data_IF_437113620386
#
_entry.id   IF_437113620386
#
_cell.length_a   1.000
_cell.length_b   1.000
_cell.length_c   1.000
_cell.angle_alpha   90.00
_cell.angle_beta   90.00
_cell.angle_gamma   90.00
#
_symmetry.space_group_name_H-M   'P 1'
#
loop_
_entity.id
_entity.type
_entity.pdbx_description
1 polymer ?
#
# COMPACT_ATOMS: atom_id res chain seq x y z
N UNK A 1 -11.86 8.15 5.13
CA UNK A 1 -11.15 9.08 6.07
C UNK A 1 -11.43 8.64 7.11
N UNK A 2 -11.10 7.64 8.12
CA UNK A 2 -10.89 7.50 9.35
C UNK A 2 -9.82 8.10 10.35
N UNK A 3 -10.10 9.35 10.44
CA UNK A 3 -9.36 10.67 11.01
C UNK A 3 -8.66 9.79 12.85
N UNK A 4 -7.51 9.97 13.21
CA UNK A 4 -7.69 9.85 14.87
C UNK A 4 -8.48 10.94 15.59
N UNK A 5 -9.60 10.99 14.79
CA UNK A 5 -10.62 12.01 15.79
C UNK A 5 -11.99 11.44 15.74
N UNK A 6 -12.40 10.24 15.33
CA UNK A 6 -13.90 9.83 14.84
C UNK A 6 -13.41 8.42 16.35
N UNK A 7 -12.89 8.41 17.29
CA UNK A 7 -12.59 7.40 18.06
C UNK A 7 -13.30 7.76 19.28
N UNK A 8 -13.93 7.31 20.60
CA UNK A 8 -14.91 7.35 21.44
C UNK A 8 -13.49 7.39 22.88
N UNK A 9 -13.84 8.44 23.23
CA UNK A 9 -12.52 8.44 24.13
C UNK A 9 -13.64 8.27 25.66
N UNK A 10 -13.00 7.14 26.36
CA UNK A 10 -13.84 6.27 27.65
C UNK A 10 -12.95 5.74 29.09
N UNK A 11 -13.42 6.57 30.06
CA UNK A 11 -12.90 6.66 31.00
C UNK A 11 -12.48 5.32 31.38
N UNK A 12 -11.31 4.40 31.61
CA UNK A 12 -10.98 2.88 32.32
C UNK A 12 -11.83 2.80 32.97
N UNK A 13 -12.44 3.36 33.71
CA UNK A 13 -13.61 2.80 35.35
C UNK A 13 -15.24 2.31 34.35
N UNK A 14 -15.73 3.27 33.22
CA UNK A 14 -16.40 2.85 32.94
C UNK A 14 -15.79 1.33 31.30
N UNK A 15 -14.95 1.40 30.86
CA UNK A 15 -14.35 0.25 30.52
C UNK A 15 -14.55 -0.86 31.18
N UNK A 16 -13.76 -0.91 32.51
CA UNK A 16 -14.36 -1.79 33.37
C UNK A 16 -15.51 -2.65 33.54
N UNK A 17 -16.40 -1.60 33.86
CA UNK A 17 -18.12 -1.78 34.21
C UNK A 17 -18.68 -2.46 32.31
N UNK A 18 -17.97 -1.72 31.75
CA UNK A 18 -19.12 -2.22 30.34
C UNK A 18 -18.11 -2.84 29.17
N UNK A 19 -17.19 -3.87 29.44
CA UNK A 19 -16.00 -4.31 28.66
C UNK A 19 -16.54 -5.10 27.88
N UNK A 20 -17.70 -6.13 28.18
CA UNK A 20 -17.99 -6.53 26.69
C UNK A 20 -18.74 -5.34 25.72
N UNK A 21 -19.82 -4.66 25.88
CA UNK A 21 -19.98 -3.61 25.46
C UNK A 21 -18.98 -2.90 24.55
N UNK A 22 -17.75 -2.38 25.18
CA UNK A 22 -16.79 -1.38 24.31
C UNK A 22 -15.92 -2.47 23.49
N UNK A 23 -15.68 -3.66 23.55
CA UNK A 23 -15.41 -4.77 22.95
C UNK A 23 -16.10 -5.08 21.68
N UNK A 24 -17.32 -5.13 21.77
CA UNK A 24 -18.37 -5.28 20.25
C UNK A 24 -18.70 -4.19 19.85
N UNK A 25 -18.71 -2.62 20.36
CA UNK A 25 -18.07 -1.64 19.81
C UNK A 25 -16.84 -1.51 18.65
N UNK A 26 -15.75 -1.67 19.27
CA UNK A 26 -14.68 -1.60 18.52
C UNK A 26 -14.32 -2.81 17.37
N UNK A 27 -15.09 -4.02 17.60
CA UNK A 27 -15.31 -5.43 16.33
C UNK A 27 -16.26 -4.81 14.92
N UNK A 28 -17.27 -3.66 15.78
CA UNK A 28 -18.46 -2.97 14.82
C UNK A 28 -17.83 -1.56 14.02
N UNK A 29 -17.60 -0.48 14.94
CA UNK A 29 -18.20 0.71 14.50
C UNK A 29 -16.42 1.17 14.69
N UNK A 30 -15.86 1.43 15.56
CA UNK A 30 -14.81 2.26 15.64
C UNK A 30 -13.75 2.01 16.74
N UNK A 31 -12.19 2.11 16.63
CA UNK A 31 -11.45 2.24 18.04
C UNK A 31 -11.91 3.11 19.09
N UNK A 32 -11.67 2.36 20.28
CA UNK A 32 -12.23 3.54 21.34
C UNK A 32 -10.47 3.89 21.89
N UNK A 33 -10.57 5.20 22.55
CA UNK A 33 -9.66 5.54 22.98
C UNK A 33 -9.51 5.36 24.88
N UNK A 34 -8.62 5.25 25.35
CA UNK A 34 -8.69 4.61 27.03
C UNK A 34 -8.44 6.25 27.41
N UNK A 35 -9.27 6.35 28.13
CA UNK A 35 -8.60 7.85 29.55
C UNK A 35 -8.54 7.20 30.82
N UNK A 36 -7.19 7.38 31.57
CA UNK A 36 -6.77 7.50 32.90
C UNK A 36 -6.12 8.05 33.41
N UNK A 37 -6.39 8.95 34.40
CA UNK A 37 -5.49 9.70 34.66
C UNK A 37 -4.58 11.19 34.66
N UNK A 38 -6.10 11.55 33.69
CA UNK A 38 -6.41 12.91 32.68
C UNK A 38 -5.47 13.18 32.04
N UNK A 39 -4.94 11.28 31.01
CA UNK A 39 -4.48 10.94 29.74
C UNK A 39 -5.15 10.44 28.98
N UNK A 40 -5.33 10.38 27.69
CA UNK A 40 -5.83 9.32 26.56
C UNK A 40 -4.53 8.89 25.75
N UNK A 41 -4.08 8.60 25.74
CA UNK A 41 -2.90 7.76 24.91
C UNK A 41 -2.60 6.61 24.94
N UNK A 42 -3.65 5.57 25.41
CA UNK A 42 -4.16 4.20 24.95
C UNK A 42 -5.40 3.70 23.98
N UNK A 43 -5.46 3.05 23.46
CA UNK A 43 -6.78 2.74 22.02
C UNK A 43 -6.73 1.24 22.13
N UNK A 44 -7.76 0.84 21.64
CA UNK A 44 -8.61 -0.57 21.80
C UNK A 44 -8.73 -0.65 20.13
N UNK A 45 -8.06 -1.23 19.03
CA UNK A 45 -8.76 -1.39 17.88
C UNK A 45 -8.08 -2.94 17.63
N UNK A 46 -9.13 -3.32 16.50
CA UNK A 46 -9.38 -4.25 15.87
C UNK A 46 -7.33 -4.54 14.89
N UNK A 47 -7.30 -5.81 15.25
CA UNK A 47 -5.64 -5.85 14.90
C UNK A 47 -5.40 -5.64 12.75
N UNK A 48 -6.50 -5.74 12.58
CA UNK A 48 -6.48 -5.75 10.74
C UNK A 48 -6.66 -4.53 11.02
N UNK A 49 -7.28 -3.09 11.62
CA UNK A 49 -6.82 -2.10 11.56
C UNK A 49 -5.59 -1.25 11.59
N UNK A 50 -4.54 -1.68 12.69
CA UNK A 50 -3.78 -1.69 13.28
C UNK A 50 -2.51 -2.10 11.64
N UNK A 51 -3.04 -3.18 11.34
CA UNK A 51 -1.77 -3.73 10.69
C UNK A 51 -2.02 -2.97 9.35
N UNK A 52 -3.16 -2.58 8.92
CA UNK A 52 -3.13 -1.36 7.86
C UNK A 52 -2.75 0.11 8.14
N UNK A 53 -2.48 0.62 9.44
CA UNK A 53 -2.25 1.96 9.62
C UNK A 53 -0.60 1.88 9.48
N UNK A 54 -0.19 0.68 9.91
CA UNK A 54 1.17 0.47 10.25
C UNK A 54 1.76 0.33 9.05
N UNK A 55 1.11 -0.26 7.95
CA UNK A 55 1.59 -0.35 6.49
C UNK A 55 1.43 1.08 5.77
N UNK A 56 0.15 1.88 5.53
CA UNK A 56 0.09 3.00 5.22
C UNK A 56 1.24 3.90 5.88
N UNK A 57 1.47 3.72 7.38
CA UNK A 57 2.81 4.49 7.93
C UNK A 57 4.41 4.29 6.76
N UNK A 58 4.53 2.78 6.82
CA UNK A 58 5.73 2.26 6.02
C UNK A 58 6.09 3.10 4.67
N UNK A 59 4.86 2.83 3.94
CA UNK A 59 4.59 3.35 2.60
C UNK A 59 4.79 5.06 2.77
N UNK A 60 4.41 5.56 3.24
CA UNK A 60 4.35 7.14 3.55
C UNK A 60 5.98 7.67 4.07
N UNK A 61 6.48 6.42 4.54
CA UNK A 61 7.85 7.01 4.74
C UNK A 61 8.36 6.60 3.73
N UNK A 62 8.24 5.96 3.03
CA UNK A 62 9.27 5.27 2.02
C UNK A 62 8.93 6.16 0.52
N UNK A 63 7.84 6.92 0.58
CA UNK A 63 7.10 7.62 -0.48
C UNK A 63 7.90 9.10 0.00
N UNK A 64 7.99 9.75 1.11
CA UNK A 64 8.63 10.80 1.40
C UNK A 64 10.18 10.53 1.48
N UNK A 65 10.77 9.51 1.27
CA UNK A 65 12.01 8.84 1.63
C UNK A 65 12.38 9.49 0.14
N UNK A 66 11.90 9.07 -0.77
CA UNK A 66 11.91 8.65 -2.38
C UNK A 66 12.16 10.24 -3.01
N UNK A 67 10.60 10.84 -2.55
CA UNK A 67 11.12 12.25 -3.32
C UNK A 67 11.94 13.31 -2.95
N UNK A 68 12.53 13.07 -1.26
CA UNK A 68 13.88 13.89 -0.84
C UNK A 68 14.85 13.57 -1.57
N UNK A 69 15.42 12.20 -1.70
CA UNK A 69 16.21 12.07 -2.72
C UNK A 69 16.08 12.81 -3.90
N UNK A 70 15.38 12.27 -4.61
CA UNK A 70 14.84 12.86 -6.22
C UNK A 70 15.20 13.98 -5.94
N UNK A 71 14.91 14.86 -5.14
CA UNK A 71 14.76 16.74 -4.65
C UNK A 71 16.36 16.87 -5.37
N UNK A 72 17.26 16.24 -4.10
CA UNK A 72 18.23 16.31 -4.26
C UNK A 72 19.10 15.96 -4.96
N UNK A 73 19.24 15.24 -5.96
CA UNK A 73 19.64 14.43 -6.78
C UNK A 73 20.80 13.42 -6.44
N UNK A 74 20.17 13.02 -5.16
CA UNK A 74 20.90 12.03 -4.11
C UNK A 74 20.93 10.27 -4.64
N UNK A 75 21.65 9.07 -4.59
CA UNK A 75 21.82 8.33 -5.04
C UNK A 75 20.65 7.43 -4.43
N UNK A 76 19.78 6.93 -5.00
CA UNK A 76 18.15 6.66 -5.03
C UNK A 76 18.35 5.14 -3.99
N UNK A 77 18.32 5.36 -2.40
CA UNK A 77 17.98 4.12 -1.49
C UNK A 77 16.98 3.70 -1.31
N UNK A 78 15.79 3.67 -1.68
CA UNK A 78 14.68 3.29 -1.03
C UNK A 78 13.91 2.55 -2.32
N UNK A 79 14.10 3.62 -3.59
CA UNK A 79 13.84 2.75 -4.59
C UNK A 79 15.19 2.75 -5.92
N UNK A 80 16.23 2.08 -5.50
CA UNK A 80 17.11 1.91 -6.47
C UNK A 80 17.31 1.48 -7.99
N UNK A 81 16.21 0.49 -8.05
CA UNK A 81 15.80 0.20 -9.65
C UNK A 81 15.43 1.42 -10.15
N UNK A 82 14.54 2.45 -9.38
CA UNK A 82 14.18 3.54 -10.59
C UNK A 82 14.96 4.48 -11.32
N UNK A 83 16.30 4.00 -11.43
CA UNK A 83 17.47 4.50 -12.10
C UNK A 83 17.65 3.89 -13.70
N UNK A 84 16.67 2.54 -13.68
CA UNK A 84 16.95 1.84 -14.89
C UNK A 84 15.28 2.06 -15.69
N UNK A 85 14.51 2.75 -15.37
CA UNK A 85 13.27 2.74 -15.70
C UNK A 85 13.68 4.26 -16.88
N UNK A 86 13.20 4.35 -18.05
CA UNK A 86 13.32 5.04 -19.12
C UNK A 86 12.78 6.47 -18.89
N UNK A 87 12.68 7.39 -19.58
CA UNK A 87 12.42 8.90 -19.31
C UNK A 87 10.69 8.86 -19.29
N UNK A 88 10.43 8.36 -19.98
CA UNK A 88 8.56 8.47 -20.09
C UNK A 88 8.56 7.49 -18.85
N UNK A 89 8.96 5.82 -18.64
CA UNK A 89 8.51 5.00 -17.77
C UNK A 89 8.69 6.37 -16.43
N UNK A 90 9.29 6.68 -16.38
CA UNK A 90 9.78 7.27 -14.77
C UNK A 90 8.71 8.42 -14.75
N UNK A 91 8.35 9.35 -15.50
CA UNK A 91 6.84 10.13 -15.76
C UNK A 91 6.03 9.47 -15.16
N UNK A 92 5.47 7.76 -15.88
CA UNK A 92 4.32 7.34 -15.95
C UNK A 92 4.00 7.05 -14.24
N UNK A 93 5.74 6.47 -13.70
CA UNK A 93 5.76 5.53 -12.73
C UNK A 93 5.54 6.89 -11.61
N UNK A 94 5.95 7.92 -11.76
CA UNK A 94 5.50 9.03 -11.02
C UNK A 94 4.01 9.89 -10.37
N UNK A 95 3.05 9.35 -11.77
CA UNK A 95 2.06 9.65 -11.92
C UNK A 95 1.03 8.65 -10.84
N UNK A 96 1.43 7.23 -11.48
CA UNK A 96 0.94 6.38 -10.46
C UNK A 96 1.10 6.20 -9.17
N UNK A 97 2.24 6.42 -8.74
CA UNK A 97 2.93 6.41 -7.48
C UNK A 97 1.92 7.10 -6.70
N UNK A 98 2.04 8.32 -7.49
CA UNK A 98 1.08 9.51 -6.26
C UNK A 98 -0.25 9.58 -6.27
N UNK A 99 -0.94 8.62 -7.16
CA UNK A 99 -2.66 8.40 -7.40
C UNK A 99 -2.68 6.84 -6.76
N UNK A 100 -2.08 5.98 -6.11
CA UNK A 100 -1.98 4.58 -5.36
C UNK A 100 -1.84 5.45 -4.43
N UNK A 101 -0.66 6.20 -4.17
CA UNK A 101 -0.50 6.62 -3.20
C UNK A 101 -1.74 7.34 -1.99
N UNK A 102 -2.22 8.27 -2.90
CA UNK A 102 -3.31 8.78 -2.61
C UNK A 102 -4.44 8.13 -2.11
N UNK A 103 -4.97 7.02 -2.56
CA UNK A 103 -5.90 6.12 -3.09
C UNK A 103 -5.90 5.27 -1.87
N UNK A 104 -4.54 4.31 -1.75
CA UNK A 104 -4.62 4.18 -0.46
C UNK A 104 -4.58 4.60 0.86
N UNK A 105 -4.42 6.19 0.89
CA UNK A 105 -4.45 6.66 2.27
C UNK A 105 -5.80 6.88 2.65
N UNK A 106 -6.48 6.76 1.04
CA UNK A 106 -8.12 7.43 1.22
C UNK A 106 -9.07 5.91 1.75
N UNK A 107 -8.87 4.92 1.70
CA UNK A 107 -9.77 3.72 1.14
C UNK A 107 -8.82 2.43 2.24
N UNK A 108 -7.49 2.69 2.65
CA UNK A 108 -6.88 1.60 3.04
C UNK A 108 -6.00 0.42 2.73
N UNK A 109 -6.56 0.36 1.30
CA UNK A 109 -5.90 -0.91 0.55
C UNK A 109 -4.65 -0.64 0.03
N UNK A 110 -3.01 -1.46 0.97
CA UNK A 110 -2.23 -1.00 0.91
C UNK A 110 -1.63 -1.85 -0.24
N UNK A 111 -2.34 -3.00 -0.42
CA UNK A 111 -2.20 -3.78 -1.17
C UNK A 111 -1.31 -3.68 -2.58
N UNK A 112 -2.57 -2.80 -3.25
CA UNK A 112 -2.88 -2.41 -4.59
C UNK A 112 -1.90 -1.19 -4.80
N UNK A 113 -0.92 -0.75 -3.69
CA UNK A 113 0.41 0.15 -3.42
C UNK A 113 1.22 -0.71 -3.68
N UNK A 114 1.32 -1.62 -2.63
CA UNK A 114 2.54 -2.82 -2.71
C UNK A 114 3.04 -3.32 -4.40
N UNK A 115 1.77 -3.81 -5.13
CA UNK A 115 1.59 -4.61 -6.27
C UNK A 115 1.87 -3.38 -7.57
N UNK A 116 1.91 -2.19 -7.43
CA UNK A 116 2.40 -0.84 -8.20
C UNK A 116 3.87 -1.33 -8.01
N UNK A 117 4.18 -0.88 -6.66
CA UNK A 117 6.00 -0.82 -6.53
C UNK A 117 6.66 -1.95 -7.04
N UNK A 118 5.78 -3.67 -7.17
CA UNK A 118 6.33 -4.44 -7.67
C UNK A 118 6.50 -4.08 -9.41
N UNK A 119 5.51 -4.15 -9.59
CA UNK A 119 5.23 -4.27 -11.19
C UNK A 119 6.34 -2.97 -11.91
N UNK A 120 6.51 -2.11 -11.35
CA UNK A 120 7.48 -1.12 -11.74
C UNK A 120 8.79 -1.42 -11.51
N UNK A 121 8.83 -2.54 -10.23
CA UNK A 121 10.21 -2.52 -10.07
C UNK A 121 10.73 -4.24 -11.66
N UNK A 122 9.72 -4.97 -11.69
CA UNK A 122 9.91 -5.53 -12.76
C UNK A 122 10.19 -4.97 -14.19
N UNK A 123 9.58 -3.97 -14.52
CA UNK A 123 9.72 -2.86 -15.72
C UNK A 123 11.26 -2.61 -15.35
N UNK A 124 11.87 -2.05 -14.77
CA UNK A 124 12.69 -1.43 -14.20
C UNK A 124 14.16 -2.82 -14.40
N UNK A 125 13.59 -4.13 -13.89
CA UNK A 125 14.80 -4.99 -14.12
C UNK A 125 14.49 -5.50 -15.50
N UNK A 126 13.84 -5.26 -16.23
CA UNK A 126 13.46 -6.03 -17.68
C UNK A 126 14.05 -4.98 -18.33
N UNK A 127 14.73 -3.91 -18.24
CA UNK A 127 15.29 -3.26 -19.02
C UNK A 127 16.65 -3.42 -18.80
N UNK A 128 17.38 -3.99 -17.91
CA UNK A 128 18.71 -4.57 -17.37
C UNK A 128 18.69 -6.03 -18.35
N UNK A 129 17.90 -6.54 -18.55
CA UNK A 129 18.16 -7.63 -19.43
C UNK A 129 17.44 -7.47 -21.03
N UNK A 130 18.59 -6.90 -21.79
CA UNK A 130 18.23 -6.60 -23.71
C UNK A 130 17.55 -8.20 -23.70
N UNK A 131 18.08 -9.42 -23.72
CA UNK A 131 17.98 -10.59 -24.10
C UNK A 131 15.95 -10.91 -23.77
N UNK A 132 15.57 -10.73 -22.89
CA UNK A 132 14.68 -10.33 -22.41
C UNK A 132 13.06 -9.28 -23.01
N UNK A 133 13.72 -7.83 -23.00
CA UNK A 133 13.17 -7.20 -23.87
C UNK A 133 12.83 -7.42 -25.45
N UNK A 134 14.07 -8.00 -26.06
CA UNK A 134 14.10 -8.30 -27.74
C UNK A 134 13.05 -9.50 -27.73
N UNK A 135 13.16 -10.45 -26.58
CA UNK A 135 12.06 -11.69 -26.91
C UNK A 135 10.40 -10.92 -26.69
N UNK A 136 10.14 -10.48 -25.65
CA UNK A 136 9.15 -9.57 -25.56
C UNK A 136 8.47 -9.06 -26.71
N UNK A 137 9.33 -8.02 -27.32
CA UNK A 137 9.24 -7.43 -28.99
C UNK A 137 9.12 -7.97 -30.04
N UNK A 138 9.35 -9.13 -29.43
CA UNK A 138 9.88 -10.65 -30.86
C UNK A 138 7.97 -10.28 -31.48
N UNK A 139 8.09 -10.41 -33.28
CA UNK A 139 6.77 -10.72 -33.44
C UNK A 139 6.06 -12.10 -33.27
N UNK A 140 5.25 -12.04 -32.65
CA UNK A 140 4.13 -13.06 -32.19
C UNK A 140 4.08 -14.06 -33.62
N UNK A 141 4.41 -15.30 -33.01
CA UNK A 141 4.83 -16.65 -34.36
C UNK A 141 3.83 -17.43 -33.88
N UNK A 142 2.36 -17.12 -34.47
CA UNK A 142 1.58 -18.06 -34.29
C UNK A 142 1.54 -19.64 -34.27
N UNK A 143 2.81 -20.30 -35.22
CA UNK A 143 3.38 -21.53 -34.88
C UNK A 143 3.84 -22.10 -34.09
N UNK A 144 4.46 -21.45 -33.09
CA UNK A 144 5.21 -21.34 -31.62
C UNK A 144 3.74 -21.52 -30.46
N UNK A 145 3.29 -21.36 -30.92
CA UNK A 145 1.64 -21.05 -30.05
C UNK A 145 1.36 -22.82 -29.89
N UNK A 146 0.80 -23.18 -28.57
CA UNK A 146 -0.28 -24.43 -28.83
C UNK A 146 -1.86 -23.79 -28.19
N UNK A 147 -2.90 -24.32 -29.12
CA UNK A 147 -4.34 -23.78 -28.94
C UNK A 147 -4.85 -24.57 -27.74
N UNK A 148 -5.05 -23.33 -26.55
CA UNK A 148 -5.88 -23.79 -25.53
C UNK A 148 -7.16 -23.67 -25.84
N UNK A 149 -8.12 -24.16 -25.38
CA UNK A 149 -9.08 -24.46 -24.93
C UNK A 149 -9.70 -23.28 -24.31
N UNK A 150 -10.71 -22.68 -24.43
CA UNK A 150 -10.70 -21.97 -23.16
C UNK A 150 -12.02 -23.01 -22.58
N UNK A 151 -11.85 -22.77 -21.05
CA UNK A 151 -12.19 -23.72 -19.68
C UNK A 151 -13.93 -23.36 -20.10
N UNK A 152 -15.03 -24.15 -20.12
CA UNK A 152 -16.40 -24.14 -20.27
C UNK A 152 -16.57 -23.69 -18.56
N UNK A 153 -17.16 -22.59 -19.18
CA UNK A 153 -17.92 -21.52 -17.37
C UNK A 153 -19.19 -22.24 -17.70
N UNK A 154 -19.38 -23.12 -16.92
CA UNK A 154 -21.20 -23.62 -16.80
C UNK A 154 -21.44 -22.46 -15.95
N UNK A 155 -22.59 -21.82 -16.54
CA UNK A 155 -23.17 -20.33 -16.01
C UNK A 155 -24.48 -21.29 -15.41
#
# INVERSE_FOLDING_TARGET
>A
MLSVFEDQIVQVSDLKKRMKYWLDVVRQTAPVTIAQGGKADLIIMRRADEAIHAKILEYARLVARFLLEQRQGAELQVLPWYKHLKTDEQEEFMAELLHCFSDMVQTGNWQGFAYLLQDWQATAESNLNPELLAALEAPHRPEEYISVERPVVEV
#
